data_IF_522516069698
#
_entry.id   IF_522516069698
#
_cell.length_a   1.000
_cell.length_b   1.000
_cell.length_c   1.000
_cell.angle_alpha   90.00
_cell.angle_beta   90.00
_cell.angle_gamma   90.00
#
_symmetry.space_group_name_H-M   'P 1'
#
loop_
_entity.id
_entity.type
_entity.pdbx_description
1 polymer ?
#
# COMPACT_ATOMS: atom_id res chain seq x y z
N UNK A 1 -56.10 -8.36 56.34
CA UNK A 1 -56.43 -6.68 56.26
C UNK A 1 -54.86 -5.84 56.17
N UNK A 2 -54.81 -5.36 54.77
CA UNK A 2 -53.99 -4.52 54.53
C UNK A 2 -52.40 -4.21 54.54
N UNK A 3 -51.97 -3.79 53.17
CA UNK A 3 -51.15 -3.07 52.78
C UNK A 3 -49.99 -3.94 52.49
N UNK A 4 -49.17 -3.94 51.62
CA UNK A 4 -48.57 -2.57 50.28
C UNK A 4 -48.37 -3.37 48.89
N UNK A 5 -48.87 -2.80 47.78
CA UNK A 5 -48.31 -2.83 46.48
C UNK A 5 -46.69 -2.03 46.39
N UNK A 6 -46.48 -2.85 45.00
CA UNK A 6 -45.23 -2.28 44.63
C UNK A 6 -45.35 -3.09 43.17
N UNK A 7 -45.91 -2.06 42.28
CA UNK A 7 -46.26 -2.34 40.82
C UNK A 7 -44.63 -1.68 40.19
N UNK A 8 -44.17 -2.56 39.98
CA UNK A 8 -42.92 -2.54 39.24
C UNK A 8 -43.06 -2.13 37.40
N UNK A 9 -43.07 -1.28 36.47
CA UNK A 9 -43.23 -0.46 35.57
C UNK A 9 -41.65 -1.31 34.74
N UNK A 10 -42.27 -1.64 33.80
CA UNK A 10 -40.71 -2.10 33.19
C UNK A 10 -41.01 -1.06 31.94
N UNK A 11 -40.58 0.27 31.52
CA UNK A 11 -40.57 0.70 30.37
C UNK A 11 -38.90 0.95 30.42
N UNK A 12 -38.56 0.61 29.24
CA UNK A 12 -37.29 0.88 28.69
C UNK A 12 -37.01 0.68 27.25
N UNK A 13 -37.81 1.04 26.54
CA UNK A 13 -37.25 1.53 25.07
C UNK A 13 -36.37 2.64 24.81
N UNK A 14 -35.42 2.02 24.32
CA UNK A 14 -34.15 2.73 23.78
C UNK A 14 -34.05 4.10 22.81
N UNK A 15 -34.58 5.23 22.72
CA UNK A 15 -34.54 6.56 21.60
C UNK A 15 -33.34 6.67 20.63
N UNK A 16 -31.93 6.42 21.56
CA UNK A 16 -31.10 6.65 20.86
C UNK A 16 -30.20 6.07 19.87
N UNK A 17 -30.46 5.48 19.18
CA UNK A 17 -30.01 4.88 17.88
C UNK A 17 -30.25 5.41 16.95
N UNK A 18 -31.88 6.27 16.61
CA UNK A 18 -31.92 6.59 15.11
C UNK A 18 -31.62 7.71 14.96
N UNK A 19 -31.41 8.40 16.06
CA UNK A 19 -31.20 9.87 16.11
C UNK A 19 -29.91 9.76 15.85
N UNK A 20 -28.77 9.09 15.73
CA UNK A 20 -27.25 9.31 15.06
C UNK A 20 -27.28 8.84 14.11
N UNK A 21 -28.49 7.93 13.60
CA UNK A 21 -28.20 7.25 12.02
C UNK A 21 -28.60 8.66 10.97
N UNK A 22 -29.67 9.28 11.38
CA UNK A 22 -30.42 10.69 10.66
C UNK A 22 -29.27 11.60 10.79
N UNK A 23 -28.20 12.01 12.02
CA UNK A 23 -27.38 12.82 11.77
C UNK A 23 -26.45 12.58 10.61
N UNK A 24 -25.94 11.72 10.50
CA UNK A 24 -24.86 11.09 9.57
C UNK A 24 -25.83 10.95 8.10
N UNK A 25 -26.55 10.47 8.22
CA UNK A 25 -27.53 10.95 6.75
C UNK A 25 -27.41 12.00 6.29
N UNK A 26 -27.76 13.36 7.17
CA UNK A 26 -27.77 14.73 7.02
C UNK A 26 -26.04 15.54 6.48
N UNK A 27 -25.19 15.22 7.07
CA UNK A 27 -24.26 16.06 7.13
C UNK A 27 -23.06 15.44 6.67
N UNK A 28 -23.53 14.22 5.47
CA UNK A 28 -22.79 13.89 4.34
C UNK A 28 -22.74 14.35 3.28
N UNK A 29 -24.49 14.92 2.49
CA UNK A 29 -25.01 15.72 1.71
C UNK A 29 -24.63 17.02 1.73
N UNK A 30 -24.63 17.53 3.03
CA UNK A 30 -24.30 19.06 3.31
C UNK A 30 -22.91 19.35 3.47
N UNK A 31 -22.01 18.00 3.40
CA UNK A 31 -20.45 18.50 3.54
C UNK A 31 -20.19 18.60 2.08
N UNK A 32 -20.50 17.70 0.40
CA UNK A 32 -20.96 17.86 -0.62
C UNK A 32 -21.41 18.86 -1.39
N UNK A 33 -22.79 19.25 -0.60
CA UNK A 33 -23.22 20.92 -1.26
C UNK A 33 -22.14 21.67 -0.81
N UNK A 34 -21.44 21.97 0.26
CA UNK A 34 -20.55 23.16 0.79
C UNK A 34 -19.10 23.09 -0.74
N UNK A 35 -19.00 21.60 -1.00
CA UNK A 35 -18.01 21.15 -1.87
C UNK A 35 -17.90 21.90 -3.61
N UNK A 36 -19.60 22.07 -3.30
CA UNK A 36 -20.06 22.54 -5.19
C UNK A 36 -20.06 23.96 -4.77
N UNK A 37 -19.54 24.51 -3.77
CA UNK A 37 -19.62 26.22 -3.76
C UNK A 37 -18.01 26.94 -3.99
N UNK A 38 -17.02 25.76 -3.99
CA UNK A 38 -15.27 26.37 -4.56
C UNK A 38 -15.39 27.05 -5.92
N UNK A 39 -15.17 28.26 -6.50
CA UNK A 39 -15.22 28.48 -7.81
C UNK A 39 -14.15 27.83 -8.33
N UNK A 40 -14.06 27.65 -9.41
CA UNK A 40 -13.34 26.59 -10.48
C UNK A 40 -12.62 28.09 -11.05
N UNK A 41 -11.73 28.52 -10.92
CA UNK A 41 -10.87 29.51 -11.74
C UNK A 41 -9.93 28.12 -12.58
N UNK A 42 -10.80 27.92 -13.50
CA UNK A 42 -9.70 27.09 -14.80
C UNK A 42 -9.31 28.43 -15.68
N UNK A 43 -7.96 28.40 -15.85
CA UNK A 43 -7.18 29.22 -17.13
C UNK A 43 -6.33 27.97 -17.45
N UNK A 44 -6.49 27.01 -18.19
CA UNK A 44 -6.13 27.04 -19.60
C UNK A 44 -6.79 25.77 -20.12
N UNK A 45 -6.88 26.00 -21.32
CA UNK A 45 -8.02 25.28 -22.16
C UNK A 45 -7.08 24.09 -22.63
N UNK A 46 -7.57 22.57 -22.39
CA UNK A 46 -7.92 21.57 -23.38
C UNK A 46 -9.03 21.37 -23.48
N UNK A 47 -9.02 21.54 -24.89
CA UNK A 47 -10.37 21.48 -25.78
C UNK A 47 -11.59 19.87 -25.25
N UNK A 48 -12.52 19.91 -25.30
CA UNK A 48 -13.66 18.92 -24.99
C UNK A 48 -13.70 17.45 -25.46
N UNK A 49 -13.08 16.95 -24.58
CA UNK A 49 -12.91 15.16 -24.84
C UNK A 49 -13.28 14.25 -24.14
N UNK A 50 -13.31 14.44 -22.35
CA UNK A 50 -13.51 13.76 -21.51
C UNK A 50 -14.90 14.49 -20.57
N UNK A 51 -15.78 13.69 -20.29
CA UNK A 51 -16.60 14.26 -19.54
C UNK A 51 -16.46 13.91 -18.39
N UNK A 52 -15.23 13.06 -18.33
CA UNK A 52 -14.62 12.59 -16.81
C UNK A 52 -13.95 13.98 -16.28
N UNK A 53 -13.94 14.18 -15.19
CA UNK A 53 -12.89 15.21 -13.98
C UNK A 53 -12.42 14.63 -13.29
N UNK A 54 -11.47 15.71 -12.10
CA UNK A 54 -10.62 14.69 -11.23
C UNK A 54 -11.53 14.66 -10.14
N UNK A 55 -12.26 15.40 -9.79
CA UNK A 55 -13.96 15.11 -8.54
C UNK A 55 -14.35 13.69 -8.76
N UNK A 56 -14.35 13.20 -10.25
CA UNK A 56 -15.11 11.61 -10.10
C UNK A 56 -14.50 11.00 -10.37
N UNK A 57 -13.04 10.93 -10.51
CA UNK A 57 -12.36 9.79 -9.82
C UNK A 57 -12.29 9.93 -8.36
N UNK A 58 -12.34 11.34 -7.91
CA UNK A 58 -12.13 10.94 -6.32
C UNK A 58 -13.53 10.56 -5.51
N UNK A 59 -14.65 10.87 -6.20
CA UNK A 59 -15.85 10.20 -5.76
C UNK A 59 -16.23 9.39 -5.87
N UNK A 60 -15.62 8.02 -6.64
CA UNK A 60 -15.07 6.71 -7.08
C UNK A 60 -14.59 5.84 -6.22
N UNK A 61 -13.60 6.68 -5.73
CA UNK A 61 -12.14 6.32 -4.66
C UNK A 61 -13.42 6.26 -3.90
N UNK A 62 -14.08 7.67 -3.32
CA UNK A 62 -14.41 7.76 -2.08
C UNK A 62 -15.86 6.81 -1.76
N UNK A 63 -16.59 6.38 -2.88
CA UNK A 63 -17.77 4.86 -2.83
C UNK A 63 -16.56 3.93 -2.71
N UNK A 64 -15.55 3.64 -3.16
CA UNK A 64 -15.14 2.37 -3.11
C UNK A 64 -14.20 2.34 -1.34
N UNK A 65 -14.21 3.06 -0.91
CA UNK A 65 -13.53 3.55 0.58
C UNK A 65 -14.69 3.09 1.57
N UNK A 66 -15.63 3.96 1.39
CA UNK A 66 -17.31 3.80 2.14
C UNK A 66 -17.71 2.53 1.88
N UNK A 67 -17.70 1.81 0.91
CA UNK A 67 -18.19 0.55 0.66
C UNK A 67 -17.56 -0.21 1.23
N UNK A 68 -15.99 -0.19 1.11
CA UNK A 68 -15.10 -0.92 2.22
C UNK A 68 -15.47 -1.00 4.03
N UNK A 69 -15.38 0.64 4.14
CA UNK A 69 -15.87 0.49 5.63
C UNK A 69 -17.15 0.09 6.14
N UNK A 70 -17.91 0.08 4.93
CA UNK A 70 -19.45 -0.34 5.50
C UNK A 70 -19.06 -1.95 5.45
N UNK A 71 -19.02 -2.86 4.48
CA UNK A 71 -18.44 -4.11 4.50
C UNK A 71 -17.80 -4.45 5.77
N UNK A 72 -16.60 -3.76 6.00
CA UNK A 72 -16.16 -4.43 7.21
C UNK A 72 -17.04 -4.32 8.91
N UNK A 73 -18.15 -3.15 8.68
CA UNK A 73 -18.95 -2.31 10.18
C UNK A 73 -19.66 -3.91 10.00
N UNK A 74 -20.65 -3.73 8.84
CA UNK A 74 -21.55 -5.08 8.39
C UNK A 74 -20.75 -6.42 9.06
N UNK A 75 -19.60 -7.03 9.03
CA UNK A 75 -18.67 -7.65 9.26
C UNK A 75 -18.99 -7.77 10.66
N UNK A 76 -18.37 -7.02 11.19
CA UNK A 76 -18.16 -6.78 12.61
C UNK A 76 -19.63 -6.63 13.78
N UNK A 77 -20.49 -6.23 13.13
CA UNK A 77 -22.23 -6.35 13.35
C UNK A 77 -22.32 -8.07 13.47
N UNK A 78 -21.79 -8.53 13.14
CA UNK A 78 -22.47 -9.98 12.57
C UNK A 78 -23.41 -10.21 11.49
N UNK A 79 -23.63 -9.13 10.55
CA UNK A 79 -25.04 -9.37 9.52
C UNK A 79 -24.56 -10.00 8.32
N UNK A 80 -23.22 -10.19 8.11
CA UNK A 80 -23.35 -10.56 6.60
C UNK A 80 -21.74 -11.47 7.34
N UNK A 81 -21.80 -12.67 6.15
CA UNK A 81 -20.89 -13.99 6.35
C UNK A 81 -19.27 -13.46 6.13
N UNK A 82 -18.32 -13.93 6.71
CA UNK A 82 -16.94 -13.66 6.76
C UNK A 82 -16.76 -13.73 4.50
N UNK A 83 -17.37 -14.37 4.05
CA UNK A 83 -17.44 -15.04 2.67
C UNK A 83 -17.38 -13.77 1.85
N UNK A 84 -18.67 -13.01 2.14
CA UNK A 84 -19.71 -12.08 1.54
C UNK A 84 -18.37 -10.46 1.50
N UNK A 85 -18.03 -10.52 2.91
CA UNK A 85 -17.24 -9.24 3.34
C UNK A 85 -16.09 -9.18 2.37
N UNK A 86 -15.24 -10.17 2.81
CA UNK A 86 -13.88 -10.56 1.71
C UNK A 86 -14.18 -10.05 0.24
N UNK A 87 -15.91 -10.80 -0.28
CA UNK A 87 -15.70 -10.52 -1.59
C UNK A 87 -15.81 -8.84 -1.63
N UNK A 88 -16.90 -8.78 -1.20
CA UNK A 88 -17.48 -7.42 -1.44
C UNK A 88 -16.15 -6.43 -0.75
N UNK A 89 -15.01 -6.38 -0.07
CA UNK A 89 -14.17 -5.23 0.08
C UNK A 89 -13.23 -5.52 -1.07
N UNK A 90 -13.02 -7.00 -1.07
CA UNK A 90 -12.21 -6.61 -2.91
C UNK A 90 -12.50 -6.17 -3.91
N UNK A 91 -14.08 -6.11 -4.15
CA UNK A 91 -14.60 -5.19 -5.13
C UNK A 91 -14.59 -3.55 -4.78
N UNK A 92 -14.87 -3.09 -3.40
CA UNK A 92 -14.82 -1.55 -2.89
C UNK A 92 -13.18 -1.30 -3.67
N UNK A 93 -12.02 -2.73 -2.69
CA UNK A 93 -10.85 -1.66 -3.31
C UNK A 93 -10.79 -1.40 -4.54
N UNK A 94 -10.88 -2.90 -5.21
CA UNK A 94 -11.23 -2.80 -6.83
C UNK A 94 -11.06 -1.14 -7.65
N UNK A 95 -12.63 -0.60 -7.01
CA UNK A 95 -13.50 0.42 -7.23
C UNK A 95 -12.19 1.68 -6.43
N UNK A 96 -12.31 2.00 -5.51
CA UNK A 96 -11.04 2.70 -4.83
C UNK A 96 -9.84 3.10 -5.54
N UNK A 97 -9.51 1.39 -6.32
CA UNK A 97 -7.75 1.94 -6.73
C UNK A 97 -8.22 2.22 -8.47
N UNK A 98 -9.48 2.03 -8.69
CA UNK A 98 -10.00 2.61 -10.11
C UNK A 98 -9.85 4.08 -10.38
N UNK A 99 -10.62 4.67 -9.01
CA UNK A 99 -11.01 6.01 -8.65
C UNK A 99 -9.54 6.58 -8.31
N UNK A 100 -8.58 6.05 -8.01
CA UNK A 100 -7.43 6.53 -7.56
C UNK A 100 -6.91 6.79 -8.76
N UNK A 101 -6.59 5.85 -9.90
CA UNK A 101 -5.80 5.68 -11.33
C UNK A 101 -6.40 7.26 -12.47
N UNK A 102 -7.79 7.00 -11.96
CA UNK A 102 -8.78 8.63 -12.87
C UNK A 102 -8.06 9.79 -12.30
N UNK A 103 -8.43 9.84 -10.63
CA UNK A 103 -8.08 11.14 -10.34
C UNK A 103 -6.48 11.59 -10.32
N UNK A 104 -5.98 10.03 -10.54
CA UNK A 104 -4.19 10.49 -10.77
C UNK A 104 -3.77 11.47 -12.37
N UNK A 105 -4.32 10.16 -12.81
CA UNK A 105 -4.26 10.69 -14.56
C UNK A 105 -5.03 12.06 -14.81
N UNK A 106 -6.10 12.50 -14.69
CA UNK A 106 -6.78 13.48 -14.87
C UNK A 106 -6.20 14.59 -13.80
N UNK A 107 -5.45 14.52 -13.02
CA UNK A 107 -4.64 15.45 -12.41
C UNK A 107 -3.76 16.36 -13.45
N UNK A 108 -3.29 18.02 -13.45
CA UNK A 108 -2.10 18.48 -13.82
C UNK A 108 -1.24 17.94 -13.62
N UNK A 109 -0.29 18.41 -14.88
CA UNK A 109 1.21 18.00 -14.69
C UNK A 109 1.35 18.94 -13.48
N UNK A 110 1.86 19.10 -12.48
CA UNK A 110 2.13 20.08 -11.44
C UNK A 110 3.49 20.45 -11.94
N UNK A 111 3.87 21.71 -12.27
CA UNK A 111 4.78 22.54 -12.98
C UNK A 111 5.71 23.09 -11.81
N UNK A 112 6.22 22.17 -11.00
CA UNK A 112 6.85 22.57 -9.89
C UNK A 112 8.33 23.37 -10.39
N UNK A 113 8.84 24.19 -10.34
CA UNK A 113 10.48 24.79 -10.37
C UNK A 113 11.10 24.06 -9.54
N UNK A 114 12.73 23.77 -9.96
CA UNK A 114 13.88 23.41 -9.28
C UNK A 114 13.81 23.85 -8.01
N UNK A 115 13.53 25.14 -7.83
CA UNK A 115 13.65 26.44 -6.33
C UNK A 115 12.38 25.88 -5.58
N UNK A 116 11.80 24.95 -6.15
CA UNK A 116 10.80 24.29 -5.18
C UNK A 116 10.77 23.00 -4.86
N UNK A 117 12.17 23.01 -4.39
CA UNK A 117 12.64 21.39 -3.48
C UNK A 117 13.22 21.87 -2.36
N UNK A 118 12.49 21.04 -1.34
CA UNK A 118 12.57 21.43 0.33
C UNK A 118 13.78 21.69 0.65
N UNK A 119 15.11 21.05 0.15
CA UNK A 119 16.41 20.93 0.19
C UNK A 119 17.29 20.41 -0.96
N UNK A 120 18.75 21.53 -0.99
CA UNK A 120 19.49 21.21 -2.31
C UNK A 120 19.98 19.73 -2.42
N UNK A 121 20.04 19.20 -4.55
CA UNK A 121 20.70 18.16 -4.15
C UNK A 121 22.10 17.39 -4.11
N UNK A 122 22.88 18.54 -3.47
CA UNK A 122 23.76 17.93 -2.56
C UNK A 122 23.95 17.35 -1.07
N UNK A 123 22.74 17.74 -0.84
CA UNK A 123 22.48 16.80 0.21
C UNK A 123 22.30 15.53 0.48
N UNK A 124 21.48 14.96 -1.14
CA UNK A 124 20.93 13.52 -1.34
C UNK A 124 21.93 12.69 -1.17
N UNK A 125 23.53 12.95 -1.15
CA UNK A 125 24.79 12.05 -1.21
C UNK A 125 24.87 11.88 0.19
N UNK A 126 25.09 12.69 0.95
CA UNK A 126 25.52 12.27 2.34
C UNK A 126 24.55 11.64 3.05
N UNK A 127 22.86 12.12 2.76
CA UNK A 127 22.07 11.80 3.84
C UNK A 127 21.86 10.18 3.25
N UNK A 128 22.00 9.60 1.73
CA UNK A 128 22.03 8.62 1.04
C UNK A 128 23.08 7.38 1.88
N UNK A 129 24.50 7.77 1.75
CA UNK A 129 25.55 7.37 2.73
C UNK A 129 25.10 7.27 4.02
N UNK A 130 24.85 8.27 5.04
CA UNK A 130 24.51 7.80 6.38
C UNK A 130 23.71 6.99 6.37
N UNK A 131 22.87 7.27 5.87
CA UNK A 131 21.45 6.44 5.84
C UNK A 131 21.87 4.81 5.83
N UNK A 132 22.17 4.62 4.45
CA UNK A 132 22.62 3.43 3.81
C UNK A 132 23.71 2.40 4.56
N UNK A 133 24.40 3.11 5.50
CA UNK A 133 25.57 2.63 6.34
C UNK A 133 24.75 2.45 7.79
N UNK A 134 24.00 3.37 8.17
CA UNK A 134 23.04 3.55 9.29
C UNK A 134 22.42 2.14 9.42
N UNK A 135 21.79 2.07 8.36
CA UNK A 135 21.06 0.51 8.07
C UNK A 135 21.33 -1.13 7.90
N UNK A 136 22.94 -0.65 7.27
CA UNK A 136 23.34 -2.03 7.28
C UNK A 136 24.30 -2.26 8.72
N UNK A 137 24.62 -0.74 9.53
CA UNK A 137 25.38 -1.12 10.99
C UNK A 137 24.53 -1.66 12.05
N UNK A 138 23.21 -0.95 12.05
CA UNK A 138 21.80 -1.47 12.52
C UNK A 138 21.56 -2.49 12.43
N UNK A 139 21.52 -2.81 11.28
CA UNK A 139 21.06 -4.65 10.69
C UNK A 139 22.01 -5.42 11.36
N UNK A 140 23.47 -5.39 11.18
CA UNK A 140 24.50 -5.86 11.74
C UNK A 140 24.52 -6.11 13.67
N UNK A 141 24.13 -5.04 13.87
CA UNK A 141 24.21 -5.25 15.69
C UNK A 141 22.57 -5.68 15.55
N UNK A 142 21.98 -5.34 15.42
CA UNK A 142 20.37 -5.65 15.62
C UNK A 142 20.59 -7.94 15.18
N UNK A 143 21.19 -8.04 14.22
CA UNK A 143 21.43 -9.29 14.14
C UNK A 143 22.21 -10.09 15.31
N UNK A 144 23.17 -9.69 14.92
CA UNK A 144 24.17 -10.42 16.56
C UNK A 144 23.49 -10.36 18.28
N UNK A 145 22.69 -9.41 18.25
CA UNK A 145 22.57 -9.04 19.62
C UNK A 145 20.73 -9.94 19.88
N UNK A 146 20.15 -9.84 18.83
CA UNK A 146 18.71 -10.09 19.07
C UNK A 146 18.55 -11.52 18.08
N UNK A 147 19.21 -11.70 17.23
CA UNK A 147 18.56 -12.59 16.02
C UNK A 147 19.40 -13.71 16.06
N UNK A 148 20.82 -13.94 16.69
CA UNK A 148 21.55 -14.48 16.89
C UNK A 148 21.58 -16.46 15.71
N UNK A 149 20.53 -16.91 16.22
CA UNK A 149 19.85 -17.99 15.50
C UNK A 149 19.08 -17.40 14.31
N UNK A 150 19.02 -16.73 13.69
CA UNK A 150 18.28 -15.96 12.27
C UNK A 150 18.83 -15.03 11.55
N UNK A 151 20.27 -15.68 11.29
CA UNK A 151 21.24 -14.51 10.40
C UNK A 151 20.77 -14.27 9.39
N UNK A 152 19.64 -14.60 8.39
CA UNK A 152 19.06 -14.65 7.12
C UNK A 152 18.61 -12.70 7.55
N UNK A 153 17.85 -12.25 8.75
CA UNK A 153 17.30 -11.08 8.75
C UNK A 153 18.78 -10.12 8.78
N UNK A 154 19.39 -10.00 9.26
CA UNK A 154 21.04 -9.71 9.17
C UNK A 154 21.24 -9.31 7.75
N UNK A 155 21.40 -10.62 7.27
CA UNK A 155 21.82 -10.46 5.68
C UNK A 155 20.16 -9.37 4.23
N UNK A 156 18.66 -9.90 5.03
CA UNK A 156 18.62 -8.86 4.40
C UNK A 156 18.43 -7.10 4.95
N UNK A 157 18.57 -6.92 6.07
CA UNK A 157 19.02 -5.38 6.43
C UNK A 157 20.50 -4.90 6.10
N UNK A 158 21.13 -5.85 5.94
CA UNK A 158 22.56 -5.23 5.30
C UNK A 158 22.44 -5.05 3.11
N UNK A 159 21.83 -6.13 2.95
CA UNK A 159 21.06 -6.29 1.45
C UNK A 159 20.42 -5.03 0.91
N UNK A 160 19.87 -3.86 1.98
CA UNK A 160 18.74 -3.42 1.58
C UNK A 160 19.64 -2.12 2.04
N UNK A 161 20.34 -1.91 2.93
CA UNK A 161 21.22 -0.85 3.20
C UNK A 161 22.29 -0.53 1.93
N UNK A 162 22.93 -1.67 1.01
CA UNK A 162 23.66 -1.91 0.05
C UNK A 162 22.96 -1.41 -0.78
N UNK A 163 21.88 -1.41 -1.41
CA UNK A 163 20.87 -0.86 -2.57
C UNK A 163 20.64 0.29 -2.07
N UNK A 164 20.71 0.65 -1.15
CA UNK A 164 20.41 2.69 -0.43
C UNK A 164 22.39 3.05 -1.29
N UNK A 165 23.35 2.29 -0.61
CA UNK A 165 24.50 2.84 -0.50
C UNK A 165 24.99 2.79 -2.05
N UNK A 166 24.84 1.52 -3.15
CA UNK A 166 24.64 1.33 -4.38
C UNK A 166 25.05 2.16 -5.15
N UNK A 167 24.34 3.44 -5.52
CA UNK A 167 24.07 4.47 -6.09
C UNK A 167 25.25 5.58 -6.36
N UNK A 168 25.71 5.68 -5.16
CA UNK A 168 26.71 6.73 -4.71
C UNK A 168 27.71 5.98 -4.47
N UNK A 169 28.16 4.55 -4.07
CA UNK A 169 29.47 4.09 -3.88
C UNK A 169 29.90 3.87 -5.31
N UNK A 170 29.13 3.66 -6.27
CA UNK A 170 29.63 3.00 -7.98
C UNK A 170 28.92 4.20 -8.55
N UNK A 171 29.19 5.92 -8.94
CA UNK A 171 28.31 6.71 -9.51
C UNK A 171 28.69 6.85 -10.91
N UNK A 172 27.59 7.14 -11.36
CA UNK A 172 27.63 7.61 -12.84
C UNK A 172 27.09 6.20 -13.79
N UNK A 173 27.48 6.18 -15.09
CA UNK A 173 27.32 5.73 -16.73
C UNK A 173 27.14 4.19 -15.82
N UNK A 174 28.68 3.67 -15.46
CA UNK A 174 29.38 2.61 -15.43
C UNK A 174 28.65 1.59 -13.88
N UNK A 175 27.95 2.24 -13.52
CA UNK A 175 27.31 1.96 -12.30
C UNK A 175 26.01 1.13 -12.94
N UNK A 176 25.26 1.93 -13.20
CA UNK A 176 24.20 1.07 -13.55
C UNK A 176 23.86 0.05 -14.63
N UNK A 177 24.86 -0.40 -15.15
CA UNK A 177 25.57 -1.39 -15.81
C UNK A 177 26.11 -2.57 -15.22
N UNK A 178 26.60 -2.02 -14.19
CA UNK A 178 27.37 -3.31 -13.02
C UNK A 178 26.69 -4.44 -12.99
N UNK A 179 27.39 -5.64 -12.54
CA UNK A 179 26.54 -7.03 -12.15
C UNK A 179 26.05 -6.93 -10.84
N UNK A 180 26.82 -5.90 -9.69
CA UNK A 180 26.88 -6.01 -8.45
C UNK A 180 25.13 -5.50 -8.62
N UNK A 181 25.00 -4.49 -9.13
CA UNK A 181 23.68 -4.03 -8.82
C UNK A 181 22.57 -4.62 -9.25
N UNK A 182 22.43 -5.23 -10.65
CA UNK A 182 21.50 -6.53 -10.75
C UNK A 182 21.35 -7.71 -9.51
N UNK A 183 22.87 -8.15 -8.56
CA UNK A 183 22.98 -8.90 -7.89
C UNK A 183 21.96 -8.36 -6.97
N UNK A 184 22.19 -6.98 -6.64
CA UNK A 184 21.23 -7.01 -5.45
C UNK A 184 20.20 -6.61 -5.75
N UNK A 185 19.28 -6.35 -6.50
CA UNK A 185 17.88 -6.13 -7.19
C UNK A 185 17.65 -7.64 -7.24
N UNK A 186 18.27 -8.07 -7.84
CA UNK A 186 17.78 -9.87 -7.67
C UNK A 186 17.74 -10.76 -6.43
N UNK A 187 18.39 -10.23 -5.32
CA UNK A 187 18.78 -11.09 -4.29
C UNK A 187 18.20 -10.67 -3.21
N UNK A 188 17.78 -9.69 -3.40
CA UNK A 188 16.11 -9.17 -2.77
C UNK A 188 14.83 -10.08 -2.50
N UNK A 189 14.43 -10.21 -3.74
CA UNK A 189 13.30 -11.01 -3.67
C UNK A 189 13.61 -12.62 -3.42
N UNK A 190 14.54 -13.13 -3.75
CA UNK A 190 15.36 -14.25 -3.05
C UNK A 190 15.32 -14.57 -2.02
N UNK A 191 15.84 -14.11 -1.44
CA UNK A 191 16.20 -13.44 0.13
C UNK A 191 14.82 -13.42 0.78
N UNK A 192 14.14 -12.18 0.63
CA UNK A 192 12.98 -12.68 1.20
C UNK A 192 11.73 -13.78 0.95
N UNK A 193 11.64 -14.59 0.08
CA UNK A 193 11.21 -15.79 -0.48
C UNK A 193 12.47 -16.71 0.43
N UNK A 194 13.02 -16.41 0.70
CA UNK A 194 13.88 -18.06 1.37
C UNK A 194 13.49 -17.39 3.00
N UNK A 195 13.50 -16.19 3.38
CA UNK A 195 13.07 -16.42 4.90
C UNK A 195 11.51 -16.32 4.98
N UNK A 196 10.74 -15.99 4.52
CA UNK A 196 9.53 -16.50 3.74
C UNK A 196 9.18 -18.00 4.21
N UNK A 197 9.75 -18.99 3.14
CA UNK A 197 9.93 -20.21 3.01
C UNK A 197 10.25 -20.72 4.18
N UNK A 198 11.48 -20.10 4.81
CA UNK A 198 11.97 -21.01 5.95
C UNK A 198 11.25 -20.89 7.43
N UNK A 199 10.51 -19.56 7.38
CA UNK A 199 10.02 -18.87 8.93
C UNK A 199 8.43 -19.25 8.80
N UNK A 200 8.23 -18.70 7.99
CA UNK A 200 6.36 -19.57 7.81
C UNK A 200 5.85 -19.88 6.54
N UNK A 201 6.22 -20.57 6.10
CA UNK A 201 6.30 -21.20 4.93
C UNK A 201 5.02 -22.49 4.73
N UNK A 202 5.06 -23.28 6.26
CA UNK A 202 4.19 -24.06 6.22
C UNK A 202 2.51 -23.20 6.49
N UNK A 203 2.70 -22.27 7.52
CA UNK A 203 1.75 -22.14 8.32
C UNK A 203 0.73 -20.91 6.45
N UNK A 204 1.98 -20.21 6.16
CA UNK A 204 1.43 -19.70 4.78
C UNK A 204 0.76 -20.51 4.09
N UNK A 205 1.59 -21.59 3.66
CA UNK A 205 0.76 -23.05 2.67
C UNK A 205 -0.49 -23.44 3.15
N UNK A 206 -0.69 -23.51 4.85
CA UNK A 206 -2.12 -23.56 5.42
C UNK A 206 -2.87 -22.30 5.26
N UNK A 207 -2.99 -20.81 5.03
CA UNK A 207 -3.35 -19.72 4.43
C UNK A 207 -3.65 -20.20 3.03
N UNK A 208 -3.08 -20.24 2.36
CA UNK A 208 -3.25 -20.43 0.88
C UNK A 208 -3.54 -21.61 0.52
N UNK A 209 -3.93 -22.32 1.28
CA UNK A 209 -5.03 -23.72 0.71
C UNK A 209 -6.51 -23.12 1.38
N UNK A 210 -6.92 -22.20 1.73
CA UNK A 210 -8.00 -21.68 1.78
C UNK A 210 -8.27 -20.46 0.57
N UNK A 211 -9.43 -21.27 -0.58
CA UNK A 211 -9.09 -21.04 -1.27
C UNK A 211 -10.05 -19.34 -1.67
N UNK A 212 -10.75 -18.69 -0.43
CA UNK A 212 -11.46 -17.66 -0.20
C UNK A 212 -10.10 -16.70 0.04
N UNK A 213 -9.16 -17.17 1.13
CA UNK A 213 -8.05 -16.28 1.61
C UNK A 213 -7.22 -15.79 0.46
N UNK A 214 -6.75 -17.12 -0.69
CA UNK A 214 -5.96 -17.25 -1.62
C UNK A 214 -6.68 -16.26 -2.58
N UNK A 215 -7.67 -16.38 -2.88
CA UNK A 215 -8.10 -15.18 -4.03
C UNK A 215 -8.30 -13.54 -4.04
N UNK A 216 -8.62 -13.84 -2.36
CA UNK A 216 -8.88 -11.96 -1.79
C UNK A 216 -7.19 -11.58 -1.97
N UNK A 217 -6.32 -12.56 -1.46
CA UNK A 217 -4.64 -11.75 -1.35
C UNK A 217 -4.49 -11.91 -3.15
N UNK A 218 -4.52 -12.67 -3.80
CA UNK A 218 -4.11 -12.50 -5.29
C UNK A 218 -4.61 -11.41 -5.81
N UNK A 219 -5.94 -11.23 -5.56
CA UNK A 219 -6.97 -9.83 -6.13
C UNK A 219 -6.48 -8.83 -5.62
N UNK A 220 -5.87 -8.89 -4.27
CA UNK A 220 -5.61 -7.69 -3.78
C UNK A 220 -3.95 -7.15 -4.15
N UNK A 221 -3.21 -7.99 -4.39
CA UNK A 221 -2.00 -8.45 -5.02
C UNK A 221 -1.44 -7.66 -6.14
N UNK A 222 -2.76 -8.30 -7.25
CA UNK A 222 -3.29 -7.66 -8.19
C UNK A 222 -3.09 -6.03 -8.75
N UNK A 223 -4.36 -6.08 -7.96
CA UNK A 223 -4.66 -4.67 -7.79
C UNK A 223 -4.09 -3.37 -7.82
N UNK A 224 -3.15 -3.82 -6.49
CA UNK A 224 -2.10 -3.18 -6.11
C UNK A 224 -1.17 -2.85 -6.80
N UNK A 225 -0.45 -3.91 -7.84
CA UNK A 225 0.29 -3.80 -9.22
C UNK A 225 0.14 -3.04 -9.67
N UNK A 226 -1.09 -3.31 -10.32
CA UNK A 226 -1.54 -2.29 -11.69
C UNK A 226 -2.24 -0.60 -11.09
N UNK A 227 -2.18 -0.66 -9.55
CA UNK A 227 -2.27 0.50 -9.23
C UNK A 227 -1.22 1.06 -9.57
N UNK A 228 -0.02 0.21 -8.83
CA UNK A 228 1.56 0.94 -8.70
C UNK A 228 1.89 1.32 -10.54
N UNK A 229 1.71 0.46 -11.45
CA UNK A 229 2.71 0.85 -12.78
C UNK A 229 1.30 1.68 -13.09
N UNK A 230 0.40 1.97 -12.89
CA UNK A 230 -0.53 3.07 -13.21
C UNK A 230 0.14 4.44 -12.35
N UNK A 231 0.43 4.81 -11.67
CA UNK A 231 0.75 5.75 -10.70
C UNK A 231 2.69 6.25 -11.05
N UNK A 232 2.54 5.08 -11.74
CA UNK A 232 4.50 5.49 -12.22
C UNK A 232 4.46 5.21 -13.74
N UNK A 233 3.36 5.28 -14.19
CA UNK A 233 3.63 5.88 -15.73
C UNK A 233 3.65 4.45 -16.73
N UNK A 234 4.04 3.25 -16.03
CA UNK A 234 3.78 2.38 -16.47
C UNK A 234 2.84 2.01 -17.48
N UNK A 235 2.06 2.13 -16.79
CA UNK A 235 0.59 1.89 -17.73
C UNK A 235 -0.32 3.09 -17.67
N UNK A 236 -0.86 3.53 -18.87
CA UNK A 236 -0.79 4.82 -18.92
C UNK A 236 -2.33 5.17 -19.76
N UNK A 237 -3.49 5.64 -19.63
CA UNK A 237 -4.81 5.51 -20.39
C UNK A 237 -5.16 7.31 -21.06
N UNK A 238 -3.93 8.11 -20.75
CA UNK A 238 -3.88 9.60 -21.13
C UNK A 238 -2.96 9.54 -22.03
N UNK A 239 -3.77 10.66 -23.58
CA UNK A 239 -2.65 10.94 -24.41
C UNK A 239 -1.49 11.98 -23.76
N UNK A 240 -0.70 11.73 -23.91
CA UNK A 240 0.80 12.88 -23.41
C UNK A 240 0.53 13.67 -24.27
N UNK A 241 1.03 15.31 -24.33
CA UNK A 241 1.08 16.55 -25.07
C UNK A 241 2.29 15.98 -25.66
N UNK A 242 2.54 15.95 -27.17
CA UNK A 242 3.67 15.71 -28.38
C UNK A 242 3.57 14.20 -28.10
N UNK A 243 2.95 13.68 -27.61
CA UNK A 243 2.88 12.18 -28.39
C UNK A 243 3.09 11.65 -29.78
N UNK A 244 3.82 10.77 -30.09
CA UNK A 244 4.12 10.29 -31.71
C UNK A 244 2.62 9.71 -32.10
N UNK A 245 1.69 10.48 -33.15
CA UNK A 245 0.78 9.78 -33.96
C UNK A 245 0.87 8.63 -34.20
N UNK A 246 1.67 7.94 -34.18
CA UNK A 246 2.01 6.29 -35.47
C UNK A 246 2.23 5.63 -33.78
N UNK A 247 1.67 4.13 -33.87
CA UNK A 247 1.98 3.69 -32.85
C UNK A 247 3.71 2.84 -32.94
N UNK A 248 4.05 2.90 -31.54
CA UNK A 248 5.06 2.77 -31.16
C UNK A 248 5.35 1.61 -30.48
N UNK A 249 6.45 0.70 -31.04
CA UNK A 249 6.72 -0.35 -30.24
C UNK A 249 8.67 -0.23 -30.24
N UNK A 250 9.17 0.21 -29.27
CA UNK A 250 10.56 -0.07 -28.64
C UNK A 250 11.15 -0.30 -27.38
N UNK A 251 12.24 -0.61 -27.73
CA UNK A 251 12.85 -1.67 -26.39
C UNK A 251 13.90 -0.39 -26.46
N UNK A 252 13.77 0.19 -25.00
CA UNK A 252 14.81 1.04 -24.51
C UNK A 252 15.62 0.55 -23.46
N UNK A 253 16.72 0.61 -23.07
CA UNK A 253 17.30 0.80 -22.32
C UNK A 253 17.13 2.17 -20.91
N UNK A 254 16.11 1.81 -19.92
CA UNK A 254 15.89 3.18 -18.59
C UNK A 254 16.05 2.28 -17.96
N UNK A 255 16.65 3.50 -17.19
CA UNK A 255 17.02 3.49 -15.78
C UNK A 255 15.92 3.37 -14.44
N UNK A 256 16.01 1.96 -14.20
CA UNK A 256 14.70 1.84 -12.74
C UNK A 256 15.14 1.35 -11.94
N UNK A 257 15.33 2.40 -10.41
CA UNK A 257 16.23 1.96 -9.32
C UNK A 257 17.43 2.15 -9.62
N UNK A 258 18.08 0.82 -9.46
CA UNK A 258 19.85 1.42 -9.30
C UNK A 258 20.35 0.97 -10.40
N UNK A 259 19.84 0.22 -11.42
CA UNK A 259 20.22 -0.19 -12.65
C UNK A 259 19.56 0.05 -13.76
N UNK A 260 19.69 0.00 -15.05
CA UNK A 260 19.16 -0.26 -16.51
C UNK A 260 18.57 -1.54 -16.99
N UNK A 261 17.57 -1.51 -17.22
CA UNK A 261 16.86 -2.48 -17.62
C UNK A 261 16.22 -2.12 -19.25
N UNK A 262 16.27 -3.32 -20.11
CA UNK A 262 15.33 -3.46 -21.66
C UNK A 262 14.22 -3.27 -20.67
N UNK A 263 13.38 -2.20 -21.02
CA UNK A 263 11.91 -1.76 -20.83
C UNK A 263 11.44 -1.79 -22.41
N UNK A 264 10.39 -2.78 -23.01
CA UNK A 264 9.25 -2.49 -23.78
C UNK A 264 8.41 -1.78 -23.91
N UNK A 265 8.48 -0.63 -24.44
CA UNK A 265 7.16 0.32 -24.40
C UNK A 265 6.62 0.56 -25.52
N UNK A 266 4.91 0.26 -25.52
CA UNK A 266 4.27 0.21 -26.60
C UNK A 266 3.26 1.37 -26.56
N UNK A 267 3.33 2.05 -27.42
CA UNK A 267 2.25 3.60 -26.93
C UNK A 267 1.34 3.19 -28.83
N UNK A 268 0.40 3.12 -28.39
CA UNK A 268 -0.93 2.66 -29.16
C UNK A 268 -1.78 4.15 -29.31
N UNK A 269 -1.56 4.79 -30.62
CA UNK A 269 -2.18 6.15 -30.75
C UNK A 269 -3.81 6.36 -30.72
N UNK A 270 -4.35 5.47 -31.46
CA UNK A 270 -6.07 5.19 -32.13
C UNK A 270 -6.62 4.99 -30.96
N UNK A 271 -5.97 3.87 -29.39
CA UNK A 271 -6.60 4.17 -28.00
C UNK A 271 -5.65 4.72 -26.88
N UNK A 272 -5.86 6.02 -26.30
CA UNK A 272 -4.69 6.41 -25.62
C UNK A 272 -4.30 5.28 -24.50
N UNK A 273 -3.37 4.73 -24.98
CA UNK A 273 -3.11 3.68 -24.28
C UNK A 273 -1.39 3.56 -24.49
N UNK A 274 -0.44 3.40 -23.07
CA UNK A 274 0.94 3.43 -23.01
C UNK A 274 0.87 2.31 -21.93
N UNK A 275 1.79 1.58 -21.95
CA UNK A 275 2.39 0.42 -21.43
C UNK A 275 3.58 0.35 -21.57
N UNK A 276 4.88 0.65 -20.40
CA UNK A 276 6.06 -0.04 -20.50
C UNK A 276 5.95 -1.06 -19.29
N UNK A 277 7.12 -1.85 -19.82
CA UNK A 277 7.34 -3.49 -19.17
C UNK A 277 8.83 -3.32 -18.86
N UNK A 278 9.43 -4.15 -18.16
CA UNK A 278 11.21 -4.13 -17.59
C UNK A 278 11.15 -4.94 -17.04
N UNK A 279 12.35 -6.07 -16.31
CA UNK A 279 12.09 -6.79 -15.48
C UNK A 279 12.20 -6.26 -14.31
N UNK A 280 12.98 -4.84 -14.27
CA UNK A 280 13.04 -4.44 -12.78
C UNK A 280 12.03 -3.74 -12.33
N UNK A 281 10.81 -3.72 -13.32
CA UNK A 281 9.83 -3.48 -12.47
C UNK A 281 8.79 -4.21 -12.22
N UNK A 282 8.58 -5.38 -13.10
CA UNK A 282 8.13 -6.93 -12.61
C UNK A 282 8.84 -7.27 -11.62
N UNK A 283 9.68 -7.38 -11.48
CA UNK A 283 10.93 -7.77 -10.32
C UNK A 283 10.41 -7.04 -8.33
N UNK A 284 10.28 -5.59 -9.12
CA UNK A 284 10.15 -4.98 -7.83
C UNK A 284 8.54 -5.03 -7.39
N UNK A 285 7.86 -4.12 -8.62
CA UNK A 285 6.25 -4.35 -8.10
C UNK A 285 5.77 -5.74 -7.87
N UNK A 286 6.37 -6.33 -8.94
CA UNK A 286 5.84 -8.31 -8.18
C UNK A 286 6.24 -8.30 -7.12
N UNK A 287 7.05 -8.13 -6.61
CA UNK A 287 7.72 -8.23 -4.92
C UNK A 287 6.72 -7.45 -4.12
N UNK A 288 6.91 -6.54 -4.43
CA UNK A 288 5.35 -5.62 -3.52
C UNK A 288 4.21 -6.57 -3.52
N UNK A 289 3.85 -6.63 -4.94
CA UNK A 289 2.30 -6.98 -5.54
C UNK A 289 2.41 -8.48 -4.26
N UNK A 290 3.06 -9.09 -4.43
CA UNK A 290 3.13 -10.65 -3.40
C UNK A 290 2.96 -10.49 -2.58
N UNK A 291 3.97 -9.71 -1.76
CA UNK A 291 3.98 -9.50 -0.09
C UNK A 291 3.30 -8.89 0.34
N UNK A 292 2.72 -7.56 -0.49
CA UNK A 292 0.96 -7.35 0.07
C UNK A 292 -0.17 -8.06 -0.16
N UNK A 293 -0.08 -8.79 -0.93
CA UNK A 293 -1.26 -10.22 -1.42
C UNK A 293 -1.30 -11.35 -0.67
N UNK A 294 0.13 -11.48 0.10
CA UNK A 294 0.36 -12.57 0.58
C UNK A 294 -0.32 -11.94 2.35
N UNK A 295 0.37 -10.83 2.96
CA UNK A 295 -0.63 -10.18 4.16
C UNK A 295 -2.23 -10.24 3.77
N UNK A 296 -2.89 -9.95 2.74
CA UNK A 296 -4.21 -9.72 2.21
C UNK A 296 -4.68 -11.15 2.95
N UNK A 297 -3.97 -12.00 2.18
CA UNK A 297 -4.28 -13.27 2.38
C UNK A 297 -4.56 -14.04 3.78
N UNK A 298 -3.57 -13.58 4.88
CA UNK A 298 -3.29 -13.97 6.31
C UNK A 298 -4.50 -13.05 6.71
N UNK A 299 -4.81 -11.71 6.19
CA UNK A 299 -6.06 -11.06 7.00
C UNK A 299 -7.44 -11.87 6.90
N UNK A 300 -7.52 -12.07 5.08
CA UNK A 300 -8.45 -12.94 5.29
C UNK A 300 -8.28 -13.94 5.44
N UNK A 301 -7.35 -15.00 6.30
CA UNK A 301 -7.82 -16.00 6.68
C UNK A 301 -7.94 -16.00 8.10
N UNK A 302 -7.58 -15.15 8.75
CA UNK A 302 -8.04 -14.55 10.11
C UNK A 302 -9.25 -13.89 10.99
N UNK A 303 -9.97 -13.57 9.51
CA UNK A 303 -11.33 -13.16 9.48
C UNK A 303 -12.16 -14.48 9.28
N UNK A 304 -11.76 -15.16 8.44
CA UNK A 304 -12.34 -16.44 7.70
C UNK A 304 -12.65 -17.08 9.28
N UNK A 305 -11.60 -17.65 10.50
CA UNK A 305 -11.49 -18.76 11.49
C UNK A 305 -12.21 -17.81 12.69
N UNK A 306 -12.41 -16.32 12.21
CA UNK A 306 -12.98 -15.55 13.62
C UNK A 306 -12.19 -15.50 14.78
N UNK A 307 -10.59 -15.95 14.62
CA UNK A 307 -9.70 -15.46 15.65
C UNK A 307 -9.56 -14.17 15.82
N UNK A 308 -9.50 -13.92 17.09
CA UNK A 308 -9.62 -12.86 17.71
C UNK A 308 -8.25 -12.13 17.37
N UNK A 309 -8.55 -11.00 16.02
CA UNK A 309 -6.91 -10.28 16.04
C UNK A 309 -6.69 -9.49 17.06
N UNK A 310 -5.43 -10.30 17.85
CA UNK A 310 -4.74 -9.66 18.17
C UNK A 310 -4.24 -8.45 18.11
N UNK A 311 -4.02 -7.03 19.26
CA UNK A 311 -3.84 -5.62 19.24
C UNK A 311 -2.51 -5.81 17.75
N UNK A 312 -1.71 -7.02 17.55
CA UNK A 312 -0.43 -7.02 16.50
C UNK A 312 -1.24 -7.28 14.92
N UNK A 313 -2.56 -7.70 14.57
CA UNK A 313 -3.20 -7.74 13.88
C UNK A 313 -4.05 -6.55 13.29
N UNK A 314 -4.20 -5.79 14.48
CA UNK A 314 -5.07 -4.61 14.09
C UNK A 314 -3.42 -3.24 13.57
N UNK A 315 -2.76 -3.47 14.00
CA UNK A 315 -1.15 -2.83 13.35
C UNK A 315 -1.23 -3.03 12.08
N UNK A 316 -1.09 -4.75 11.74
CA UNK A 316 -0.55 -4.92 10.17
C UNK A 316 -1.26 -4.61 9.00
N UNK A 317 -2.87 -4.22 9.62
CA UNK A 317 -3.41 -3.94 8.40
C UNK A 317 -3.24 -2.55 8.06
N UNK A 318 -3.25 -1.54 9.46
CA UNK A 318 -2.57 -0.10 9.15
C UNK A 318 -1.33 0.14 8.31
N UNK A 319 -0.06 -0.76 8.95
CA UNK A 319 1.34 -1.23 7.88
C UNK A 319 1.12 -1.64 6.51
N UNK A 320 0.05 -2.67 6.75
CA UNK A 320 0.15 -2.80 4.75
C UNK A 320 -0.71 -1.34 3.95
N UNK A 321 -1.50 -0.87 4.33
CA UNK A 321 -1.92 0.38 3.61
C UNK A 321 -0.79 1.17 3.88
N UNK A 322 0.05 1.48 4.74
CA UNK A 322 1.04 2.47 4.87
C UNK A 322 1.91 2.17 4.45
N UNK A 323 2.19 0.67 4.28
CA UNK A 323 3.55 0.01 3.44
C UNK A 323 3.37 0.62 2.48
N UNK A 324 2.26 0.26 1.94
CA UNK A 324 1.29 0.48 0.07
C UNK A 324 2.01 2.12 -0.36
N UNK A 325 1.40 2.71 0.27
CA UNK A 325 2.11 4.24 0.47
C UNK A 325 3.29 4.59 0.53
N UNK A 326 4.28 3.80 1.14
CA UNK A 326 5.74 4.07 1.10
C UNK A 326 6.43 3.31 0.16
N UNK A 327 5.68 3.02 -1.05
CA UNK A 327 7.03 2.77 -1.86
C UNK A 327 7.37 3.71 -2.59
N UNK A 328 7.35 5.29 -2.10
CA UNK A 328 7.38 6.53 -2.88
C UNK A 328 6.42 6.90 -4.51
N UNK A 329 6.19 5.63 -4.50
CA UNK A 329 4.99 5.86 -5.85
C UNK A 329 4.26 5.80 -5.73
N UNK A 330 3.33 6.53 -4.71
CA UNK A 330 2.37 7.00 -4.01
C UNK A 330 2.59 8.90 -4.35
N UNK A 331 3.56 9.15 -4.29
CA UNK A 331 4.10 10.51 -4.27
C UNK A 331 3.55 11.73 -5.41
N UNK A 332 3.18 11.52 -6.39
CA UNK A 332 2.33 12.14 -7.05
C UNK A 332 0.96 12.21 -6.19
N UNK A 333 0.27 11.16 -6.57
CA UNK A 333 -0.73 10.74 -5.45
C UNK A 333 -1.30 11.47 -4.41
N UNK A 334 -0.04 11.61 -3.20
CA UNK A 334 -0.12 12.35 -1.92
C UNK A 334 -0.14 13.79 -1.78
N UNK A 335 1.19 14.58 -2.86
CA UNK A 335 1.38 15.78 -3.45
C UNK A 335 0.15 16.47 -3.85
N UNK A 336 -0.75 15.50 -4.83
CA UNK A 336 -2.17 16.35 -5.13
C UNK A 336 -2.85 16.46 -4.02
N UNK A 337 -3.31 15.34 -3.32
CA UNK A 337 -4.14 15.00 -2.06
C UNK A 337 -3.35 16.76 -1.11
N UNK A 338 -2.00 16.77 -1.21
CA UNK A 338 -1.56 17.64 -0.32
C UNK A 338 -2.12 19.30 -1.14
N UNK A 339 -2.18 19.13 -2.69
CA UNK A 339 -2.22 20.08 -3.18
C UNK A 339 -3.67 20.77 -3.00
N UNK A 340 -4.75 19.87 -2.59
CA UNK A 340 -6.27 20.44 -2.48
C UNK A 340 -6.72 20.46 -1.07
N UNK A 341 -5.91 19.61 -0.13
CA UNK A 341 -6.35 20.01 1.05
C UNK A 341 -5.33 20.99 2.03
N UNK A 342 -4.02 21.30 1.58
CA UNK A 342 -3.48 22.37 2.14
C UNK A 342 -2.44 23.15 1.23
N UNK A 343 -2.76 23.33 -0.05
CA UNK A 343 -2.63 24.44 -1.31
C UNK A 343 -1.10 23.81 -1.67
N UNK A 344 -0.58 24.20 -2.79
CA UNK A 344 0.38 23.98 -3.88
C UNK A 344 1.85 24.12 -2.96
N UNK A 345 1.70 25.14 -1.68
CA UNK A 345 3.18 25.33 -1.16
C UNK A 345 3.65 24.13 -0.64
N UNK A 346 2.70 23.79 0.47
CA UNK A 346 2.74 22.20 1.29
C UNK A 346 3.41 21.39 0.07
N UNK A 347 2.47 21.31 -0.90
CA UNK A 347 2.44 20.18 -1.33
C UNK A 347 3.48 20.01 -2.74
N UNK A 348 4.23 21.43 -3.03
CA UNK A 348 5.94 21.00 -3.66
C UNK A 348 7.05 20.47 -3.24
N UNK A 349 7.17 20.43 -2.28
CA UNK A 349 8.23 19.94 -0.95
C UNK A 349 7.96 18.14 -1.24
N UNK A 350 6.78 18.29 -0.64
CA UNK A 350 6.21 16.56 -1.13
C UNK A 350 6.19 16.50 -2.13
N UNK A 351 5.90 16.61 -3.33
CA UNK A 351 6.42 15.91 -4.94
C UNK A 351 7.67 15.74 -4.76
N UNK A 352 8.53 16.76 -4.78
CA UNK A 352 10.14 16.55 -5.09
C UNK A 352 10.61 15.53 -4.24
N UNK A 353 10.20 15.50 -2.84
CA UNK A 353 10.65 14.00 -2.06
C UNK A 353 10.60 12.56 -2.69
N UNK A 354 9.19 12.54 -3.63
CA UNK A 354 9.13 11.03 -4.11
C UNK A 354 9.08 10.98 -5.39
N UNK A 355 8.77 12.11 -6.04
CA UNK A 355 8.87 12.13 -7.73
C UNK A 355 10.69 11.88 -8.69
N UNK A 356 11.25 12.89 -7.14
CA UNK A 356 13.10 12.88 -7.80
C UNK A 356 13.38 11.05 -7.07
N UNK A 357 13.61 10.28 -8.66
CA UNK A 357 14.36 9.39 -8.45
C UNK A 357 15.85 8.77 -8.36
N UNK A 358 16.37 10.28 -8.01
CA UNK A 358 17.48 10.23 -7.58
C UNK A 358 17.28 10.93 -5.76
N UNK A 359 16.15 10.66 -5.60
CA UNK A 359 15.71 10.94 -3.69
C UNK A 359 16.19 9.63 -3.19
N UNK A 360 17.45 9.91 -1.75
CA UNK A 360 17.59 8.34 -1.12
C UNK A 360 16.07 8.05 -0.56
N UNK A 361 15.09 9.28 -0.22
CA UNK A 361 13.87 8.97 0.22
C UNK A 361 13.10 7.82 -0.13
N UNK A 362 13.07 7.92 -2.05
CA UNK A 362 11.89 6.81 -2.82
C UNK A 362 12.90 5.28 -2.47
N UNK A 363 13.68 5.53 -2.23
CA UNK A 363 14.71 4.03 -1.82
C UNK A 363 14.24 3.43 -0.35
N UNK A 364 14.31 4.53 0.16
CA UNK A 364 14.46 4.04 2.10
C UNK A 364 12.80 3.44 2.40
N UNK A 365 12.08 4.69 1.39
CA UNK A 365 10.41 3.78 1.63
C UNK A 365 10.38 2.79 0.74
N UNK A 366 10.88 2.38 -0.36
CA UNK A 366 10.64 1.49 -0.96
C UNK A 366 10.96 0.33 -0.13
N UNK A 367 12.40 0.16 0.24
CA UNK A 367 13.25 -1.01 1.07
C UNK A 367 12.61 -1.21 2.01
N UNK A 368 11.95 -0.41 2.78
CA UNK A 368 11.05 -0.04 4.37
C UNK A 368 9.96 -0.62 4.12
N UNK A 369 9.34 -0.33 3.13
CA UNK A 369 7.98 -1.45 2.70
C UNK A 369 8.17 -3.09 2.77
N UNK A 370 9.25 -3.35 1.76
CA UNK A 370 9.52 -4.62 1.37
C UNK A 370 9.85 -5.23 3.02
N UNK A 371 10.99 -4.17 3.78
CA UNK A 371 11.31 -5.44 5.26
C UNK A 371 10.03 -5.39 6.31
N UNK A 372 9.16 -3.65 6.28
CA UNK A 372 7.95 -3.76 7.09
C UNK A 372 6.73 -5.33 6.63
N UNK A 373 6.13 -5.46 5.59
CA UNK A 373 5.72 -6.40 4.57
C UNK A 373 6.07 -7.72 4.87
N UNK A 374 7.46 -7.95 5.33
CA UNK A 374 8.27 -9.03 5.00
C UNK A 374 8.14 -9.85 6.74
N UNK A 375 8.36 -8.23 7.77
CA UNK A 375 8.17 -8.49 8.79
C UNK A 375 6.82 -8.93 9.47
N UNK A 376 6.47 -8.25 8.97
CA UNK A 376 4.43 -8.38 9.35
C UNK A 376 4.28 -9.48 9.19
N UNK A 377 4.28 -10.17 7.76
CA UNK A 377 3.90 -12.00 7.60
C UNK A 377 5.04 -12.72 8.87
N UNK A 378 6.06 -12.17 8.72
CA UNK A 378 6.95 -13.32 10.01
C UNK A 378 6.44 -13.56 11.30
N UNK A 379 6.33 -11.71 12.16
CA UNK A 379 5.48 -12.01 12.91
C UNK A 379 4.04 -11.69 13.35
N UNK A 380 3.41 -11.85 12.26
CA UNK A 380 2.05 -12.37 12.90
C UNK A 380 1.62 -13.55 12.49
N UNK A 381 2.28 -14.23 11.98
CA UNK A 381 1.97 -15.52 11.79
C UNK A 381 2.74 -16.34 13.08
N UNK A 382 4.29 -16.14 13.52
CA UNK A 382 4.91 -16.83 14.04
C UNK A 382 4.00 -16.43 15.79
N UNK A 383 3.31 -16.11 15.80
CA UNK A 383 2.34 -15.73 17.22
C UNK A 383 1.96 -17.11 17.70
N UNK A 384 2.19 -17.80 18.48
CA UNK A 384 1.69 -19.42 19.21
C UNK A 384 0.25 -18.24 19.40
N UNK A 385 -0.77 -19.04 19.45
CA UNK A 385 -1.75 -18.81 20.13
C UNK A 385 -1.84 -19.67 21.25
N UNK A 386 -1.67 -18.94 22.55
CA UNK A 386 -2.26 -20.30 23.91
C UNK A 386 -2.66 -21.17 23.51
N UNK A 387 -3.04 -22.46 23.50
CA UNK A 387 -3.88 -23.13 23.96
C UNK A 387 -4.53 -23.05 24.69
N UNK A 388 -5.84 -22.38 24.86
CA UNK A 388 -6.44 -22.38 26.15
C UNK A 388 -6.93 -23.60 26.76
N UNK A 389 -6.01 -24.29 27.13
CA UNK A 389 -6.27 -25.36 28.26
C UNK A 389 -7.55 -25.46 28.88
N UNK A 390 -8.04 -25.54 28.13
CA UNK A 390 -9.95 -25.80 29.52
C UNK A 390 -9.46 -26.05 30.29
N UNK A 391 -10.33 -25.54 31.12
CA UNK A 391 -10.06 -25.42 33.09
C UNK A 391 -11.49 -26.27 33.25
N UNK A 392 -10.65 -27.86 32.68
CA UNK A 392 -11.15 -29.23 33.11
C UNK A 392 -10.69 -30.04 33.52
N UNK A 393 -9.42 -30.02 33.84
CA UNK A 393 -8.45 -30.81 35.02
C UNK A 393 -8.25 -30.28 36.04
N UNK A 394 -8.83 -29.41 36.96
CA UNK A 394 -9.01 -29.03 37.89
C UNK A 394 -9.94 -29.10 38.61
N UNK A 395 -11.09 -30.04 38.75
CA UNK A 395 -12.01 -30.86 38.70
C UNK A 395 -12.13 -32.27 39.55
N UNK A 396 -10.76 -32.89 38.81
CA UNK A 396 -10.74 -34.30 39.00
C UNK A 396 -9.61 -34.66 40.25
N UNK A 397 -9.51 -33.59 40.58
CA UNK A 397 -9.01 -34.09 42.02
C UNK A 397 -9.07 -33.64 43.34
N UNK A 398 -10.43 -34.16 43.77
CA UNK A 398 -11.22 -33.95 45.40
C UNK A 398 -11.81 -35.54 45.34
N UNK A 399 -11.29 -36.41 45.48
CA UNK A 399 -11.48 -37.51 46.69
C UNK A 399 -10.85 -38.37 46.61
N UNK A 400 -9.89 -38.95 47.64
CA UNK A 400 -10.25 -39.71 48.70
C UNK A 400 -8.70 -39.23 49.38
#
# INVERSE_FOLDING_TARGET
>A
MVQRGYEKNTDGGEPNSRKRLIRLFVLVPVGIGLLSLVPTASAHGAAESSALSQSHGLAIAGIGALGVGALVFLKRSKRISPRTALYGIAVGIGVAIAGAIIFEGLAPDPTYQAGSMPFPRSWYQPLAIGTGLLVVVASFITGLVRWTTRPRYMALGMLLGGWILYPYLLPGFSGYTNPIGYGIVLATPLLVGYILWNDVGTALSTILRDPVARRFGFSVGAMVSLFFMATTGYLSFFSEEGAPQETTVAVLNVLYQIVRWPTLEILLPDVPFFIAISPGVVIVLGLLGVLVGLNAAAVAHSWRLDQQAGATQSTAGTATVVGACTCGCCGPLVSQVAVIAAGPTIAAPIYWIFVDSASPLSSIFLLGSIALFTGTLVYSIDSPTPVRQDASELSAGVTE
#
